data_IF_930874084279
#
_entry.id   IF_930874084279
#
_cell.length_a   1.000
_cell.length_b   1.000
_cell.length_c   1.000
_cell.angle_alpha   90.00
_cell.angle_beta   90.00
_cell.angle_gamma   90.00
#
_symmetry.space_group_name_H-M   'P 1'
#
loop_
_entity.id
_entity.type
_entity.pdbx_description
1 polymer ?
#
# COMPACT_ATOMS: atom_id res chain seq x y z
N UNK A 1 -20.23 -8.36 -11.40
CA UNK A 1 -19.87 -6.99 -12.02
C UNK A 1 -18.07 -7.46 -11.68
N UNK A 2 -17.43 -7.16 -12.67
CA UNK A 2 -16.12 -7.31 -12.58
C UNK A 2 -15.31 -6.22 -11.94
N UNK A 3 -13.62 -6.20 -11.97
CA UNK A 3 -13.24 -5.46 -10.86
C UNK A 3 -13.17 -3.78 -11.59
N UNK A 4 -12.67 -4.16 -13.04
CA UNK A 4 -12.51 -3.46 -14.29
C UNK A 4 -13.66 -2.81 -14.06
N UNK A 5 -14.79 -3.58 -14.76
CA UNK A 5 -16.82 -2.10 -14.58
C UNK A 5 -16.66 -1.79 -13.44
N UNK A 6 -16.00 -2.12 -12.11
CA UNK A 6 -16.55 -1.23 -10.62
C UNK A 6 -15.51 0.00 -10.83
N UNK A 7 -13.99 -0.17 -11.17
CA UNK A 7 -13.15 0.63 -11.29
C UNK A 7 -13.85 1.81 -12.49
N UNK A 8 -14.29 1.41 -13.36
CA UNK A 8 -14.81 1.98 -14.48
C UNK A 8 -16.32 2.94 -13.45
N UNK A 9 -17.23 2.18 -13.51
CA UNK A 9 -18.01 3.15 -12.49
C UNK A 9 -17.38 3.97 -12.00
N UNK A 10 -16.60 3.55 -10.76
CA UNK A 10 -16.05 5.05 -10.22
C UNK A 10 -15.59 5.90 -10.62
N UNK A 11 -14.77 5.63 -11.44
CA UNK A 11 -14.08 6.56 -12.33
C UNK A 11 -15.28 7.68 -13.08
N UNK A 12 -16.07 6.53 -14.12
CA UNK A 12 -17.39 8.02 -14.07
C UNK A 12 -17.96 8.58 -13.09
N UNK A 13 -18.27 7.97 -11.95
CA UNK A 13 -18.81 8.61 -11.27
C UNK A 13 -18.77 9.86 -10.56
N UNK A 14 -17.16 9.09 -9.62
CA UNK A 14 -16.63 10.17 -9.16
C UNK A 14 -15.34 11.18 -9.40
N UNK A 15 -14.84 10.85 -11.00
CA UNK A 15 -14.34 12.03 -11.95
C UNK A 15 -14.66 12.65 -12.90
N UNK A 16 -16.09 11.82 -13.33
CA UNK A 16 -16.69 12.53 -14.63
C UNK A 16 -16.08 11.92 -16.05
N UNK A 17 -14.47 10.90 -15.83
CA UNK A 17 -13.82 10.31 -16.82
C UNK A 17 -13.57 8.95 -16.75
N UNK A 18 -13.70 8.46 -18.25
CA UNK A 18 -13.35 7.41 -18.72
C UNK A 18 -11.82 6.42 -17.61
N UNK A 19 -12.13 5.64 -17.42
CA UNK A 19 -11.08 4.20 -17.17
C UNK A 19 -11.01 3.62 -18.48
N UNK A 20 -9.52 3.84 -19.21
CA UNK A 20 -9.89 2.90 -20.13
C UNK A 20 -8.97 1.31 -20.49
N UNK A 21 -7.95 1.45 -19.18
CA UNK A 21 -7.07 0.19 -19.21
C UNK A 21 -7.89 -0.70 -17.99
N UNK A 22 -7.45 -1.82 -17.42
CA UNK A 22 -8.16 -2.77 -16.94
C UNK A 22 -7.42 -2.50 -15.29
N UNK A 23 -8.26 -3.54 -14.60
CA UNK A 23 -7.72 -3.71 -13.16
C UNK A 23 -7.88 -5.00 -12.36
N UNK A 24 -6.99 -5.42 -11.59
CA UNK A 24 -6.36 -6.73 -10.83
C UNK A 24 -6.59 -6.68 -9.83
N UNK A 25 -6.72 -7.94 -8.98
CA UNK A 25 -6.66 -8.83 -7.99
C UNK A 25 -5.29 -9.00 -7.79
N UNK A 26 -4.55 -8.07 -6.75
CA UNK A 26 -3.18 -8.72 -6.19
C UNK A 26 -3.24 -8.99 -4.89
N UNK A 27 -2.94 -10.96 -5.05
CA UNK A 27 -2.94 -11.11 -3.26
C UNK A 27 -1.54 -10.75 -2.70
N UNK A 28 -0.70 -10.40 -3.54
CA UNK A 28 0.79 -10.19 -3.03
C UNK A 28 0.87 -8.94 -2.52
N UNK A 29 0.03 -7.71 -2.23
CA UNK A 29 0.02 -6.61 -2.12
C UNK A 29 -0.37 -7.28 -0.35
N UNK A 30 0.45 -6.63 0.53
CA UNK A 30 0.32 -7.16 2.06
C UNK A 30 -0.26 -5.42 2.90
N UNK A 31 0.38 -4.38 2.74
CA UNK A 31 0.03 -3.38 3.50
C UNK A 31 -0.61 -2.18 2.58
N UNK A 32 -0.87 -2.63 1.29
CA UNK A 32 -0.58 -1.32 0.37
C UNK A 32 -2.07 -1.82 -0.12
N UNK A 33 -3.20 -1.09 -0.67
CA UNK A 33 -4.40 -0.70 -0.85
C UNK A 33 -4.73 -1.38 -2.15
N UNK A 34 -3.93 -0.43 -3.14
CA UNK A 34 -3.85 -0.79 -4.49
C UNK A 34 -2.48 0.01 -5.24
N UNK A 35 -2.73 -0.07 -6.58
CA UNK A 35 -0.96 0.32 -7.20
C UNK A 35 -1.56 0.61 -8.58
N UNK A 36 -1.09 2.09 -9.16
CA UNK A 36 -1.27 2.48 -10.47
C UNK A 36 0.02 2.47 -11.39
N UNK A 37 -0.07 1.85 -12.43
CA UNK A 37 1.18 1.61 -12.95
C UNK A 37 1.39 2.17 -14.52
N UNK A 38 2.20 3.55 -14.59
CA UNK A 38 2.36 4.06 -15.76
C UNK A 38 2.96 3.92 -16.89
N UNK A 39 3.21 2.93 -17.10
CA UNK A 39 3.83 1.90 -18.42
C UNK A 39 2.68 1.26 -18.95
N UNK A 40 1.61 1.18 -18.57
CA UNK A 40 0.37 0.26 -19.15
C UNK A 40 -0.82 0.78 -18.81
N UNK A 41 -0.95 1.41 -17.75
CA UNK A 41 -2.07 2.26 -17.17
C UNK A 41 -3.03 1.54 -16.15
N UNK A 42 -2.37 0.41 -16.15
CA UNK A 42 -3.47 -0.62 -15.04
C UNK A 42 -3.10 -0.21 -13.57
N UNK A 43 -4.20 -0.66 -12.88
CA UNK A 43 -4.40 -0.79 -11.38
C UNK A 43 -4.54 -1.97 -10.88
N UNK A 44 -3.63 -2.15 -9.92
CA UNK A 44 -3.77 -3.24 -8.99
C UNK A 44 -4.98 -3.00 -7.41
N UNK A 45 -5.30 -4.25 -7.06
CA UNK A 45 -6.02 -3.70 -5.97
C UNK A 45 -5.61 -5.00 -5.36
N UNK A 46 -5.59 -4.75 -3.91
CA UNK A 46 -5.24 -5.96 -2.98
C UNK A 46 -6.64 -6.12 -2.24
N UNK A 47 -6.75 -7.52 -2.07
CA UNK A 47 -8.57 -7.84 -2.28
C UNK A 47 -8.89 -7.81 -0.77
N UNK A 48 -7.94 -7.95 0.11
CA UNK A 48 -8.26 -7.89 1.49
C UNK A 48 -9.01 -6.36 1.79
N UNK A 49 -8.53 -5.91 1.23
CA UNK A 49 -9.19 -4.70 1.84
C UNK A 49 -10.47 -4.32 1.51
N UNK A 50 -11.32 -4.95 0.38
CA UNK A 50 -12.69 -5.08 0.39
C UNK A 50 -13.10 -6.33 1.08
N UNK A 51 -12.56 -7.55 1.57
CA UNK A 51 -12.76 -8.19 2.45
C UNK A 51 -12.89 -7.55 3.49
N UNK A 52 -11.64 -6.85 4.16
CA UNK A 52 -11.50 -6.46 6.11
C UNK A 52 -12.08 -5.19 6.09
N UNK A 53 -12.33 -4.59 5.19
CA UNK A 53 -12.93 -3.35 5.52
C UNK A 53 -14.08 -2.69 4.72
N UNK A 54 -14.23 -3.49 3.58
CA UNK A 54 -15.77 -3.57 3.06
C UNK A 54 -15.54 -2.16 1.97
N UNK A 55 -17.15 -1.82 1.14
CA UNK A 55 -16.61 -1.26 -0.22
C UNK A 55 -16.95 0.19 -0.17
N UNK A 56 -17.50 0.77 1.00
CA UNK A 56 -17.08 2.38 1.43
C UNK A 56 -15.75 2.72 1.65
N UNK A 57 -14.80 2.07 2.44
CA UNK A 57 -13.35 1.75 2.16
C UNK A 57 -12.64 1.45 0.79
N UNK A 58 -13.21 0.97 0.40
CA UNK A 58 -12.49 0.27 -0.90
C UNK A 58 -12.80 1.11 -2.16
N UNK A 59 -13.73 1.75 -2.58
CA UNK A 59 -14.17 2.89 -3.15
C UNK A 59 -12.89 3.64 -2.76
N UNK A 60 -12.86 4.32 -1.83
CA UNK A 60 -11.92 5.35 -1.59
C UNK A 60 -10.27 5.25 -1.95
N UNK A 61 -10.11 4.04 -1.88
CA UNK A 61 -8.99 3.25 -2.76
C UNK A 61 -8.58 3.08 -4.05
N UNK A 62 -9.87 2.86 -4.73
CA UNK A 62 -9.86 3.23 -5.73
C UNK A 62 -10.13 4.12 -6.51
N UNK A 63 -10.86 5.27 -5.49
CA UNK A 63 -10.71 6.89 -6.05
C UNK A 63 -8.70 7.21 -5.47
N UNK A 64 -7.99 7.17 -4.88
CA UNK A 64 -7.15 7.02 -4.79
C UNK A 64 -6.34 7.15 -5.93
N UNK A 65 -6.04 5.47 -5.91
CA UNK A 65 -5.77 5.03 -7.40
C UNK A 65 -5.87 5.80 -8.86
N UNK A 66 -7.30 6.17 -8.70
CA UNK A 66 -7.84 6.64 -10.10
C UNK A 66 -6.94 8.24 -9.64
N UNK A 67 -7.14 8.83 -9.09
CA UNK A 67 -6.07 10.02 -8.86
C UNK A 67 -4.93 10.44 -9.52
N UNK A 68 -3.98 9.31 -9.25
CA UNK A 68 -3.03 8.91 -9.94
C UNK A 68 -2.88 8.75 -11.56
N UNK A 69 -4.09 8.05 -11.76
CA UNK A 69 -4.40 7.60 -12.89
C UNK A 69 -4.56 9.04 -14.14
N UNK A 70 -5.74 9.45 -13.61
CA UNK A 70 -6.26 10.45 -14.19
C UNK A 70 -4.98 11.90 -14.54
N UNK A 71 -4.18 11.88 -13.22
CA UNK A 71 -3.62 13.16 -13.26
C UNK A 71 -2.24 12.57 -13.98
N UNK A 72 -1.39 11.63 -13.97
CA UNK A 72 -0.82 11.37 -15.39
C UNK A 72 -1.15 11.29 -16.57
N UNK A 73 -2.21 10.62 -17.06
CA UNK A 73 -2.76 10.87 -18.38
C UNK A 73 -2.95 12.06 -18.42
N UNK A 74 -3.12 13.47 -17.95
CA UNK A 74 -3.17 14.73 -18.25
C UNK A 74 -2.21 15.45 -18.49
N UNK A 75 -0.95 14.73 -18.07
CA UNK A 75 0.50 15.42 -17.96
C UNK A 75 0.75 16.29 -16.90
N UNK A 76 -0.21 15.59 -15.57
CA UNK A 76 -0.27 16.47 -14.49
C UNK A 76 0.56 16.14 -13.11
N UNK A 77 0.77 17.17 -12.09
CA UNK A 77 1.46 16.17 -10.77
C UNK A 77 1.18 15.24 -10.26
N UNK A 78 1.48 13.22 -10.58
CA UNK A 78 0.19 12.76 -10.17
C UNK A 78 1.27 12.02 -8.85
N UNK A 79 2.03 12.47 -8.24
CA UNK A 79 2.55 11.76 -6.88
C UNK A 79 2.32 12.64 -5.78
N UNK A 80 2.18 11.61 -4.49
CA UNK A 80 1.50 11.93 -3.03
C UNK A 80 2.49 13.03 -2.63
N UNK A 81 3.47 13.88 -3.35
CA UNK A 81 4.09 15.18 -2.87
C UNK A 81 3.29 16.16 -3.88
N UNK A 82 2.62 16.08 -5.28
CA UNK A 82 2.55 16.91 -5.95
C UNK A 82 1.07 17.75 -5.39
N UNK A 83 0.59 19.06 -5.36
CA UNK A 83 -0.47 19.57 -4.96
C UNK A 83 -1.74 19.63 -5.57
N UNK A 84 -1.39 18.77 -7.06
CA UNK A 84 -2.82 18.41 -8.13
C UNK A 84 -3.24 17.38 -7.55
N UNK A 85 -2.41 16.07 -7.15
CA UNK A 85 -3.00 14.73 -6.47
C UNK A 85 -3.68 15.51 -5.03
N UNK A 86 -3.04 16.02 -3.83
CA UNK A 86 -3.92 16.77 -2.96
C UNK A 86 -5.22 16.81 -3.09
N UNK A 87 -5.03 17.86 -4.25
CA UNK A 87 -6.20 19.05 -4.36
C UNK A 87 -7.37 17.66 -4.99
N UNK A 88 -7.02 16.95 -5.88
CA UNK A 88 -8.18 15.94 -6.56
C UNK A 88 -8.43 14.97 -5.64
N UNK A 89 -7.82 14.11 -4.88
CA UNK A 89 -8.11 14.08 -3.76
C UNK A 89 -8.98 13.85 -2.25
N UNK A 90 -8.59 15.26 -2.61
CA UNK A 90 -10.05 15.98 -1.48
C UNK A 90 -11.06 15.98 -2.37
N UNK A 91 -11.02 16.38 -3.39
CA UNK A 91 -12.43 16.65 -3.95
C UNK A 91 -13.11 15.15 -4.68
N UNK A 92 -12.51 14.08 -4.18
CA UNK A 92 -12.76 13.12 -5.04
C UNK A 92 -13.79 12.18 -3.12
N UNK A 93 -12.50 12.91 -2.30
CA UNK A 93 -13.04 12.32 -1.03
C UNK A 93 -11.92 10.86 -0.74
N UNK A 94 -10.81 10.67 -1.15
CA UNK A 94 -10.24 9.52 -1.52
C UNK A 94 -9.45 9.50 -0.11
N UNK A 95 -9.31 7.78 0.15
CA UNK A 95 -8.09 7.47 0.93
C UNK A 95 -6.47 8.15 1.00
N UNK A 96 -6.06 9.09 1.60
CA UNK A 96 -4.62 9.03 1.47
C UNK A 96 -3.88 7.85 1.68
N UNK A 97 -4.06 7.11 3.05
CA UNK A 97 -3.46 6.24 3.64
C UNK A 97 -4.70 4.85 3.86
N UNK A 98 -3.96 3.96 3.48
CA UNK A 98 -5.13 2.21 3.90
C UNK A 98 -5.04 2.72 5.34
N UNK A 99 -6.27 2.17 5.90
CA UNK A 99 -6.59 1.72 7.41
C UNK A 99 -5.78 0.71 7.67
N UNK A 100 -5.24 0.80 8.79
CA UNK A 100 -4.38 -0.29 9.57
C UNK A 100 -4.88 -1.24 9.84
N UNK A 101 -4.77 -2.60 9.34
CA UNK A 101 -4.67 -3.73 9.86
C UNK A 101 -5.45 -4.12 11.11
N UNK A 102 -6.08 -4.70 11.79
CA UNK A 102 -5.97 -4.64 13.24
C UNK A 102 -4.97 -5.79 13.83
N UNK A 103 -4.70 -6.53 12.96
CA UNK A 103 -3.88 -7.83 13.14
C UNK A 103 -2.56 -7.10 13.74
N UNK A 104 -1.75 -8.57 15.43
CA UNK A 104 -1.56 -7.45 16.53
C UNK A 104 0.00 -7.57 15.34
N UNK A 105 1.15 -6.63 15.83
CA UNK A 105 2.02 -6.22 15.00
C UNK A 105 3.00 -6.47 15.93
N UNK A 106 3.45 -8.38 15.20
CA UNK A 106 4.22 -9.07 16.53
C UNK A 106 5.77 -8.76 16.73
N UNK A 107 6.30 -8.11 17.45
CA UNK A 107 7.79 -7.25 16.90
C UNK A 107 8.76 -8.27 17.49
N UNK A 108 9.25 -8.27 16.88
CA UNK A 108 10.36 -9.46 16.86
C UNK A 108 11.80 -9.17 17.51
N UNK A 109 12.36 -9.58 18.59
CA UNK A 109 12.81 -9.06 19.39
C UNK A 109 14.46 -9.71 18.44
N UNK A 110 15.44 -8.82 18.59
CA UNK A 110 16.93 -9.72 18.04
C UNK A 110 18.07 -8.82 19.38
N UNK A 111 18.57 -10.39 19.87
CA UNK A 111 19.79 -9.59 20.47
C UNK A 111 21.10 -10.02 19.97
N UNK A 112 22.34 -9.00 19.87
CA UNK A 112 23.65 -8.85 19.32
C UNK A 112 24.32 -10.21 20.07
N UNK A 113 25.08 -11.34 19.81
CA UNK A 113 25.59 -11.91 21.37
C UNK A 113 26.96 -11.18 21.45
N UNK A 114 27.53 -10.98 20.37
CA UNK A 114 28.88 -9.95 21.63
C UNK A 114 28.56 -8.81 22.07
N UNK A 115 27.95 -8.17 21.94
CA UNK A 115 27.58 -6.76 22.76
C UNK A 115 26.38 -6.86 23.72
N UNK A 116 25.74 -7.49 23.48
CA UNK A 116 24.04 -7.88 23.55
C UNK A 116 22.93 -6.70 23.23
N UNK A 117 23.61 -6.24 22.31
CA UNK A 117 22.68 -4.84 21.27
C UNK A 117 21.64 -5.71 21.47
N UNK A 118 20.28 -4.62 21.72
CA UNK A 118 18.67 -5.34 21.42
C UNK A 118 18.60 -4.06 20.30
N UNK A 119 17.85 -5.46 19.30
CA UNK A 119 16.87 -4.71 17.97
C UNK A 119 15.61 -5.30 18.31
N UNK A 120 14.44 -4.36 17.72
CA UNK A 120 13.10 -4.34 17.52
C UNK A 120 12.82 -4.46 16.32
N UNK A 121 12.10 -5.13 15.46
CA UNK A 121 11.91 -5.24 13.90
C UNK A 121 9.84 -5.60 14.09
N UNK A 122 9.76 -4.61 12.99
CA UNK A 122 8.58 -5.52 13.07
C UNK A 122 8.30 -6.56 11.68
N UNK A 123 9.83 -6.66 11.25
CA UNK A 123 9.33 -8.12 10.30
C UNK A 123 10.56 -9.21 10.23
N UNK A 124 10.32 -10.49 10.79
CA UNK A 124 11.67 -11.18 10.81
C UNK A 124 12.52 -10.86 9.55
N UNK A 125 14.14 -10.71 10.32
CA UNK A 125 15.50 -10.48 9.88
C UNK A 125 16.11 -12.37 9.38
N UNK A 126 16.75 -12.33 7.86
CA UNK A 126 17.95 -13.30 7.89
C UNK A 126 18.77 -13.44 8.59
N UNK A 127 18.70 -14.09 10.19
CA UNK A 127 20.18 -14.08 10.67
C UNK A 127 21.51 -14.59 9.63
N UNK A 128 21.19 -14.83 8.76
CA UNK A 128 22.71 -15.35 7.97
C UNK A 128 23.45 -14.43 7.27
N UNK A 129 21.86 -13.48 7.33
CA UNK A 129 22.26 -11.82 6.05
C UNK A 129 22.74 -10.67 7.22
N UNK A 130 22.33 -10.35 7.91
CA UNK A 130 21.86 -9.71 8.69
C UNK A 130 23.04 -9.68 10.29
N UNK A 131 23.90 -8.70 10.70
CA UNK A 131 24.66 -8.71 11.74
C UNK A 131 24.33 -7.82 12.45
N UNK A 132 25.05 -7.12 14.05
CA UNK A 132 25.08 -6.79 14.81
C UNK A 132 25.54 -5.12 14.15
N UNK A 133 24.87 -3.77 13.73
CA UNK A 133 25.00 -2.37 13.36
C UNK A 133 25.94 -1.97 14.22
N UNK A 134 26.54 -2.19 15.49
CA UNK A 134 27.25 -1.99 16.42
C UNK A 134 28.56 -2.48 16.02
N UNK A 135 28.48 -4.13 16.36
CA UNK A 135 29.88 -4.74 16.00
C UNK A 135 30.05 -5.88 15.25
N UNK A 136 29.23 -5.77 14.50
CA UNK A 136 29.12 -6.91 13.48
C UNK A 136 29.06 -8.27 14.22
N UNK A 137 28.69 -8.23 15.59
CA UNK A 137 28.52 -9.47 15.99
C UNK A 137 27.13 -10.51 14.98
N UNK A 138 26.75 -11.72 15.43
CA UNK A 138 25.97 -12.79 15.04
C UNK A 138 24.79 -12.21 16.08
N UNK A 139 23.37 -11.82 15.26
CA UNK A 139 22.09 -11.46 16.30
C UNK A 139 21.04 -13.32 16.46
N UNK A 140 20.94 -12.64 17.53
CA UNK A 140 19.75 -13.88 17.50
C UNK A 140 18.13 -13.37 17.94
N UNK A 141 17.39 -14.37 17.40
CA UNK A 141 16.17 -14.10 17.52
C UNK A 141 16.25 -14.46 19.11
N UNK A 142 15.13 -13.85 19.79
CA UNK A 142 14.45 -13.82 21.43
C UNK A 142 13.10 -13.74 21.01
N UNK A 143 12.62 -14.92 21.52
CA UNK A 143 10.84 -15.45 21.45
C UNK A 143 11.00 -14.45 22.85
N UNK A 144 9.66 -13.42 22.67
CA UNK A 144 8.72 -13.00 24.32
C UNK A 144 7.94 -14.27 24.60
N UNK A 145 8.34 -14.96 25.64
CA UNK A 145 7.52 -15.42 26.23
C UNK A 145 6.67 -14.88 26.72
#
# INVERSE_FOLDING_TARGET
MTLTNYVQEVSLADFGKPFHHKAYWNKRLKTTGGRFFPKDGHLDFNPRMLEEHGELIFRKIVRHELCHYHLYFEGRGYHHKDRDFKDLLAQVNGLRYVPTSSKSKTNHHYSCQTCGQVYQRKRRINLAKYVCGNCHGKLMEKNQS
#
